data_IF_148754648921
#
_entry.id   IF_148754648921
#
_cell.length_a   1.000
_cell.length_b   1.000
_cell.length_c   1.000
_cell.angle_alpha   90.00
_cell.angle_beta   90.00
_cell.angle_gamma   90.00
#
_symmetry.space_group_name_H-M   'P 1'
#
loop_
_entity.id
_entity.type
_entity.pdbx_description
1 polymer ?
#
# COMPACT_ATOMS: atom_id res chain seq x y z
N UNK A 1 -16.47 -24.56 -15.83
CA UNK A 1 -15.93 -24.71 -14.63
C UNK A 1 -15.36 -25.96 -14.40
N UNK A 2 -14.29 -26.47 -14.80
CA UNK A 2 -14.00 -27.68 -14.63
C UNK A 2 -12.44 -28.05 -13.69
N UNK A 3 -11.78 -26.75 -13.27
CA UNK A 3 -10.60 -26.76 -12.24
C UNK A 3 -11.01 -26.78 -10.49
N UNK A 4 -12.09 -27.23 -10.13
CA UNK A 4 -12.26 -27.32 -8.74
C UNK A 4 -12.12 -28.84 -7.96
N UNK A 5 -11.81 -29.73 -8.76
CA UNK A 5 -11.43 -30.97 -8.84
C UNK A 5 -10.55 -31.34 -7.48
N UNK A 6 -9.47 -30.94 -8.40
CA UNK A 6 -7.65 -31.02 -7.23
C UNK A 6 -7.88 -30.58 -5.96
N UNK A 7 -8.96 -29.38 -5.69
CA UNK A 7 -8.89 -29.01 -4.11
C UNK A 7 -9.03 -29.42 -3.23
N UNK A 8 -10.77 -30.46 -3.40
CA UNK A 8 -11.07 -31.11 -2.68
C UNK A 8 -10.25 -32.51 -2.58
N UNK A 9 -9.58 -32.88 -3.36
CA UNK A 9 -8.64 -34.16 -3.19
C UNK A 9 -7.76 -34.08 -1.90
N UNK A 10 -7.22 -33.22 -1.25
CA UNK A 10 -6.45 -32.74 -0.09
C UNK A 10 -6.84 -32.61 1.44
N UNK A 11 -7.82 -32.47 1.39
CA UNK A 11 -8.57 -32.31 2.73
C UNK A 11 -8.63 -30.38 3.16
N UNK A 12 -7.83 -29.95 2.53
CA UNK A 12 -7.53 -28.37 3.06
C UNK A 12 -9.04 -27.91 2.52
N UNK A 13 -9.10 -27.32 3.52
CA UNK A 13 -10.08 -26.22 3.29
C UNK A 13 -9.66 -24.97 2.15
N UNK A 14 -10.43 -24.76 1.51
CA UNK A 14 -10.22 -24.26 0.25
C UNK A 14 -10.01 -22.35 1.06
N UNK A 15 -8.85 -22.04 0.59
CA UNK A 15 -8.46 -20.77 0.81
C UNK A 15 -9.18 -19.67 0.89
N UNK A 16 -9.70 -18.68 1.78
CA UNK A 16 -10.39 -17.38 1.32
C UNK A 16 -9.52 -16.62 -0.07
N UNK A 17 -10.56 -15.92 -0.81
CA UNK A 17 -9.81 -15.21 -1.57
C UNK A 17 -8.73 -14.26 -1.38
N UNK A 18 -8.99 -13.53 -0.27
CA UNK A 18 -8.10 -12.72 0.38
C UNK A 18 -6.90 -13.38 0.65
N UNK A 19 -6.42 -14.56 1.27
CA UNK A 19 -5.56 -15.00 1.92
C UNK A 19 -4.80 -15.65 0.33
N UNK A 20 -5.61 -15.89 -0.76
CA UNK A 20 -4.87 -16.19 -1.81
C UNK A 20 -4.43 -15.38 -2.33
N UNK A 21 -5.26 -13.79 -2.46
CA UNK A 21 -4.26 -12.66 -2.80
C UNK A 21 -2.78 -12.46 -2.27
N UNK A 22 -3.24 -12.50 -1.21
CA UNK A 22 -2.24 -12.30 -0.45
C UNK A 22 -0.88 -12.77 -0.25
N UNK A 23 -0.84 -14.39 -0.94
CA UNK A 23 -0.06 -15.47 -1.21
C UNK A 23 0.60 -15.06 -2.16
N UNK A 24 -0.23 -14.57 -3.26
CA UNK A 24 0.34 -13.97 -4.82
C UNK A 24 0.84 -13.18 -4.51
N UNK A 25 0.77 -12.00 -4.16
CA UNK A 25 1.21 -10.75 -3.57
C UNK A 25 2.43 -11.10 -3.34
N UNK A 26 2.50 -11.58 -2.03
CA UNK A 26 4.32 -11.78 -1.99
C UNK A 26 4.99 -12.87 -2.30
N UNK A 27 4.46 -13.99 -2.69
CA UNK A 27 5.19 -14.91 -3.78
C UNK A 27 5.73 -13.76 -5.28
N UNK A 28 5.02 -12.79 -6.09
CA UNK A 28 5.03 -12.08 -6.40
C UNK A 28 6.66 -10.86 -5.99
N UNK A 29 6.65 -10.73 -4.94
CA UNK A 29 7.35 -9.54 -4.70
C UNK A 29 8.51 -10.12 -3.99
N UNK A 30 8.67 -11.77 -3.79
CA UNK A 30 9.92 -11.77 -3.45
C UNK A 30 10.88 -12.59 -4.25
N UNK A 31 12.07 -12.60 -3.70
CA UNK A 31 13.10 -12.30 -4.37
C UNK A 31 13.38 -13.75 -4.89
N UNK A 32 12.91 -14.09 -6.77
CA UNK A 32 13.01 -15.20 -7.37
C UNK A 32 11.85 -15.57 -6.93
N UNK A 33 11.03 -15.23 -6.91
CA UNK A 33 9.01 -15.35 -6.52
C UNK A 33 8.89 -15.72 -8.37
N UNK A 34 8.62 -16.63 -8.58
CA UNK A 34 7.87 -17.35 -9.80
C UNK A 34 6.38 -17.98 -9.43
N UNK A 35 5.54 -18.39 -10.41
CA UNK A 35 4.07 -19.18 -10.60
C UNK A 35 4.66 -20.48 -11.70
N UNK A 36 4.60 -21.48 -11.68
CA UNK A 36 4.30 -22.50 -11.87
C UNK A 36 3.42 -22.82 -12.98
N UNK A 37 4.13 -23.12 -14.36
CA UNK A 37 3.03 -23.02 -15.58
C UNK A 37 3.31 -24.79 -16.24
N UNK A 38 2.29 -24.97 -16.88
CA UNK A 38 2.86 -25.90 -17.89
C UNK A 38 3.73 -25.61 -19.42
N UNK A 39 4.06 -26.88 -19.96
CA UNK A 39 4.87 -26.40 -21.16
C UNK A 39 4.67 -25.51 -22.07
N UNK A 40 3.28 -25.77 -22.68
CA UNK A 40 2.44 -24.48 -23.77
C UNK A 40 1.52 -23.84 -23.19
N UNK A 41 1.78 -22.85 -22.47
CA UNK A 41 0.57 -22.49 -21.83
C UNK A 41 0.74 -20.47 -21.71
N UNK A 42 0.65 -20.23 -22.91
CA UNK A 42 1.08 -18.68 -23.01
C UNK A 42 -0.28 -17.92 -22.39
N UNK A 43 -1.89 -18.85 -22.50
CA UNK A 43 -2.81 -17.90 -21.90
C UNK A 43 -2.74 -17.92 -20.66
N UNK A 44 -2.22 -19.17 -19.74
CA UNK A 44 -1.73 -18.96 -18.29
C UNK A 44 -0.97 -18.12 -17.85
N UNK A 45 0.31 -17.74 -18.68
CA UNK A 45 1.11 -16.74 -18.41
C UNK A 45 0.71 -15.75 -18.16
N UNK A 46 -0.25 -15.39 -19.30
CA UNK A 46 -1.38 -13.72 -19.09
C UNK A 46 -1.88 -13.37 -17.77
N UNK A 47 -2.47 -14.45 -18.02
CA UNK A 47 -3.87 -14.73 -16.61
C UNK A 47 -2.74 -14.53 -15.11
N UNK A 48 -1.78 -15.23 -14.87
CA UNK A 48 -1.02 -15.26 -13.63
C UNK A 48 -0.14 -14.20 -13.73
N UNK A 49 -0.06 -13.20 -14.65
CA UNK A 49 0.62 -12.20 -14.85
C UNK A 49 -0.47 -10.75 -14.19
N UNK A 50 -1.49 -11.13 -15.27
CA UNK A 50 -2.49 -10.06 -14.77
C UNK A 50 -2.82 -10.32 -13.12
N UNK A 51 -3.17 -11.31 -12.54
CA UNK A 51 -3.43 -11.68 -11.50
C UNK A 51 -2.39 -10.91 -10.25
N UNK A 52 -0.90 -11.46 -10.43
CA UNK A 52 0.26 -10.84 -9.63
C UNK A 52 -0.22 -9.30 -9.81
N UNK A 53 0.21 -8.64 -10.60
CA UNK A 53 0.19 -7.43 -11.04
C UNK A 53 -1.08 -6.73 -10.05
N UNK A 54 -2.44 -7.31 -10.35
CA UNK A 54 -3.39 -6.71 -9.55
C UNK A 54 -3.57 -6.83 -7.99
N UNK A 55 -2.65 -8.03 -7.53
CA UNK A 55 -2.66 -8.30 -6.20
C UNK A 55 -1.60 -7.39 -5.37
N UNK A 56 -0.46 -7.58 -6.12
CA UNK A 56 0.58 -6.30 -5.94
C UNK A 56 0.22 -5.17 -5.84
N UNK A 57 -0.67 -4.35 -6.67
CA UNK A 57 -0.92 -2.96 -6.76
C UNK A 57 -1.79 -2.70 -5.76
N UNK A 58 -2.64 -4.16 -5.32
CA UNK A 58 -4.03 -3.46 -4.30
C UNK A 58 -3.52 -3.70 -2.91
N UNK A 59 -2.08 -4.14 -2.43
CA UNK A 59 -1.61 -4.07 -1.54
C UNK A 59 -1.02 -2.93 -1.35
N UNK A 60 -0.04 -2.60 -2.36
CA UNK A 60 0.36 -1.12 -2.19
C UNK A 60 -0.59 -0.19 -2.32
N UNK A 61 -1.45 0.46 -2.93
CA UNK A 61 -2.62 1.54 -2.23
C UNK A 61 -2.75 1.45 -0.98
N UNK A 62 -3.30 -0.26 -0.56
CA UNK A 62 -3.74 -0.16 0.76
C UNK A 62 -2.87 -0.01 1.78
N UNK A 63 -1.61 -0.44 1.52
CA UNK A 63 -0.31 0.42 2.24
C UNK A 63 -0.29 1.63 2.45
N UNK A 64 -0.24 2.62 0.98
CA UNK A 64 -0.46 3.91 0.57
C UNK A 64 -1.53 4.64 1.56
N UNK A 65 -2.90 4.04 1.65
CA UNK A 65 -3.39 4.88 2.40
C UNK A 65 -3.49 4.84 4.04
N UNK A 66 -2.94 3.00 4.46
CA UNK A 66 -2.95 3.17 5.46
C UNK A 66 -1.61 4.12 6.23
N UNK A 67 -0.96 4.34 5.51
CA UNK A 67 0.11 5.72 5.86
C UNK A 67 -0.01 6.96 6.08
N UNK A 68 -1.17 6.80 4.71
CA UNK A 68 -1.43 8.39 4.97
C UNK A 68 -2.38 8.73 6.13
N UNK A 69 -3.42 7.69 6.36
CA UNK A 69 -4.30 8.06 7.66
C UNK A 69 -3.36 8.43 8.83
N UNK A 70 -2.69 7.32 8.99
CA UNK A 70 -1.14 7.85 10.32
C UNK A 70 -0.67 9.09 10.01
N UNK A 71 0.00 9.41 9.14
CA UNK A 71 0.34 10.88 9.04
C UNK A 71 -0.66 11.78 9.54
N UNK A 72 -1.88 11.31 8.79
CA UNK A 72 -3.22 12.82 9.00
C UNK A 72 -3.14 12.44 10.43
N UNK A 73 -2.81 11.39 11.26
CA UNK A 73 -3.65 11.40 12.77
C UNK A 73 -2.12 11.86 13.50
N UNK A 74 -1.04 11.70 13.29
CA UNK A 74 0.01 12.25 13.94
C UNK A 74 0.13 13.67 13.58
N UNK A 75 -0.79 14.44 12.75
CA UNK A 75 0.01 15.59 12.55
C UNK A 75 -1.27 16.08 12.66
N UNK A 76 -2.46 15.76 13.14
CA UNK A 76 -3.77 16.50 14.00
C UNK A 76 -3.63 16.17 15.79
N UNK A 77 -2.73 15.01 16.08
CA UNK A 77 -2.16 14.98 17.10
C UNK A 77 -1.36 16.22 17.41
N UNK A 78 0.03 16.91 16.75
CA UNK A 78 0.70 18.18 16.70
C UNK A 78 -0.03 19.52 16.57
N UNK A 79 -1.26 19.61 15.73
CA UNK A 79 -2.13 20.47 15.57
C UNK A 79 -2.93 21.10 17.16
N UNK A 80 -3.25 19.64 17.36
CA UNK A 80 -4.24 20.11 19.33
C UNK A 80 -2.82 20.61 20.48
N UNK A 81 -1.63 19.53 20.31
CA UNK A 81 -0.43 20.35 21.08
C UNK A 81 -0.14 21.61 20.56
N UNK A 82 0.20 22.14 19.41
CA UNK A 82 0.38 23.54 19.44
C UNK A 82 -0.87 24.72 19.12
N UNK A 83 -2.22 23.84 19.54
CA UNK A 83 -3.05 24.64 19.42
C UNK A 83 -3.16 25.58 18.25
N UNK A 84 -2.56 24.65 16.99
CA UNK A 84 -2.58 25.87 15.58
C UNK A 84 -4.34 25.43 14.77
N UNK A 85 -4.90 26.70 15.44
CA UNK A 85 -6.16 27.26 14.74
C UNK A 85 -6.08 27.85 13.20
N UNK A 86 -7.38 27.79 12.61
CA UNK A 86 -7.20 28.73 11.64
C UNK A 86 -7.35 29.82 11.33
N UNK A 87 -7.74 30.65 12.01
CA UNK A 87 -7.67 31.89 12.67
C UNK A 87 -6.53 32.17 13.16
N UNK A 88 -5.59 31.49 13.39
CA UNK A 88 -4.30 32.14 14.65
C UNK A 88 -3.92 33.08 13.43
N UNK A 89 -3.35 34.23 14.06
CA UNK A 89 -2.21 34.61 13.01
C UNK A 89 -0.74 33.94 12.56
N UNK A 90 -0.49 33.81 11.55
CA UNK A 90 0.61 33.12 11.23
C UNK A 90 2.03 33.41 11.91
N UNK A 91 2.70 32.77 12.61
CA UNK A 91 3.88 32.93 13.13
C UNK A 91 4.75 33.12 12.05
N UNK A 92 5.18 33.88 11.47
CA UNK A 92 5.62 34.38 10.16
C UNK A 92 6.52 34.94 11.17
N UNK A 93 8.18 33.81 11.34
CA UNK A 93 9.08 34.23 12.06
C UNK A 93 9.99 35.49 11.01
N UNK A 94 9.62 36.98 10.97
CA UNK A 94 10.52 37.69 10.93
C UNK A 94 11.34 38.01 11.71
N UNK A 95 12.41 37.78 11.43
CA UNK A 95 14.02 38.06 11.86
C UNK A 95 13.94 39.28 11.06
N UNK A 96 13.58 40.50 11.93
CA UNK A 96 14.53 41.79 11.97
C UNK A 96 15.33 41.94 11.49
N UNK A 97 16.52 42.43 10.15
CA UNK A 97 16.92 42.98 9.54
C UNK A 97 17.05 44.08 10.61
N UNK A 98 17.25 44.37 11.57
CA UNK A 98 17.72 45.63 11.58
C UNK A 98 19.04 46.42 12.07
N UNK A 99 18.44 47.44 10.61
CA UNK A 99 19.59 48.33 10.05
C UNK A 99 19.32 49.73 10.38
N UNK A 100 19.98 50.28 11.37
CA UNK A 100 19.97 51.55 11.70
C UNK A 100 19.85 52.67 11.42
N UNK A 101 19.14 53.65 12.29
CA UNK A 101 18.16 55.19 12.51
C UNK A 101 20.01 56.06 12.73
N UNK A 102 20.64 56.79 11.67
CA UNK A 102 21.66 57.98 12.11
C UNK A 102 21.04 57.91 10.64
N UNK A 103 20.66 59.90 10.76
CA UNK A 103 21.12 60.86 10.52
C UNK A 103 20.46 61.51 9.19
#
# INVERSE_FOLDING_TARGET
AKNSAGIAASGVAAPKDAVMAGGIALRAMAKGGKFANGSNAADAKKIVEGVAVSAVTKALDTLTIAIRNTIDLGLKEVQEAMKINASDTPVISDKKTSEAKSE
#
